data_IF_046130804176
#
_entry.id   IF_046130804176
#
_cell.length_a   1.000
_cell.length_b   1.000
_cell.length_c   1.000
_cell.angle_alpha   90.00
_cell.angle_beta   90.00
_cell.angle_gamma   90.00
#
_symmetry.space_group_name_H-M   'P 1'
#
loop_
_entity.id
_entity.type
_entity.pdbx_description
1 polymer ?
#
# COMPACT_ATOMS: atom_id res chain seq x y z
N UNK A 1 -6.74 10.16 26.47
CA UNK A 1 -6.57 9.22 25.54
C UNK A 1 -5.51 7.82 25.77
N UNK A 2 -5.93 6.61 26.26
CA UNK A 2 -4.86 5.66 27.12
C UNK A 2 -4.56 4.84 25.73
N UNK A 3 -4.94 4.58 24.56
CA UNK A 3 -4.99 3.66 23.45
C UNK A 3 -5.28 4.44 21.86
N UNK A 4 -4.45 4.15 20.98
CA UNK A 4 -4.52 4.67 19.67
C UNK A 4 -4.18 3.29 18.66
N UNK A 5 -5.35 3.77 17.81
CA UNK A 5 -4.34 2.81 16.41
C UNK A 5 -3.91 3.43 15.66
N UNK A 6 -2.59 3.15 15.47
CA UNK A 6 -1.32 3.83 14.83
C UNK A 6 -1.41 3.46 13.03
N UNK A 7 -1.93 4.32 12.36
CA UNK A 7 -1.72 3.67 10.75
C UNK A 7 -0.31 3.93 11.02
N UNK A 8 0.66 3.41 9.99
CA UNK A 8 1.97 3.94 9.61
C UNK A 8 2.36 3.41 7.86
N UNK A 9 3.27 3.99 7.62
CA UNK A 9 3.28 4.35 6.22
C UNK A 9 5.09 4.70 6.30
N UNK A 10 6.16 3.11 6.18
CA UNK A 10 7.44 2.96 6.12
C UNK A 10 7.62 2.15 5.03
N UNK A 11 9.30 2.71 4.65
CA UNK A 11 9.90 1.40 4.02
C UNK A 11 10.27 0.02 4.43
N UNK A 12 9.71 -0.21 5.54
CA UNK A 12 9.71 -1.24 6.50
C UNK A 12 8.38 -2.23 5.69
N UNK A 13 7.58 -1.64 5.76
CA UNK A 13 6.37 -2.66 5.75
C UNK A 13 6.83 -3.29 3.77
N UNK A 14 6.06 -4.98 4.04
CA UNK A 14 6.40 -5.59 2.92
C UNK A 14 5.15 -6.33 2.72
N UNK A 15 5.15 -6.99 1.51
CA UNK A 15 3.68 -8.05 1.11
C UNK A 15 4.49 -9.53 1.45
N UNK A 16 4.26 -10.30 2.00
CA UNK A 16 4.03 -11.81 1.21
C UNK A 16 2.85 -12.68 1.06
N UNK A 17 2.98 -13.31 -0.26
CA UNK A 17 1.79 -14.27 -1.24
C UNK A 17 2.33 -15.35 -0.39
N UNK A 18 1.34 -16.07 -0.39
CA UNK A 18 1.33 -17.24 0.53
C UNK A 18 0.26 -18.50 0.10
N UNK A 19 0.01 -19.66 -0.44
CA UNK A 19 -0.30 -20.18 -1.33
C UNK A 19 -0.57 -21.36 -0.11
N UNK A 20 -1.37 -21.81 0.61
CA UNK A 20 -1.69 -23.21 1.53
C UNK A 20 -2.15 -24.28 1.08
N UNK A 21 -2.53 -25.51 0.96
CA UNK A 21 -3.24 -26.15 0.55
C UNK A 21 -3.45 -27.42 1.29
N UNK A 22 -5.08 -28.09 1.95
CA UNK A 22 -5.25 -28.78 2.52
C UNK A 22 -6.12 -29.75 1.71
N UNK A 23 -5.67 -31.33 2.29
CA UNK A 23 -6.54 -32.33 1.16
C UNK A 23 -7.64 -32.56 2.34
N UNK A 24 -8.82 -32.93 1.73
CA UNK A 24 -9.78 -33.13 2.17
C UNK A 24 -10.68 -34.61 1.87
N UNK A 25 -9.96 -35.43 0.81
CA UNK A 25 -10.65 -36.59 0.64
C UNK A 25 -12.03 -36.74 0.26
N UNK A 26 -12.65 -35.72 -0.74
CA UNK A 26 -13.91 -35.72 -0.51
C UNK A 26 -15.14 -35.17 0.47
N UNK A 27 -14.48 -34.61 1.67
CA UNK A 27 -15.15 -34.29 2.59
C UNK A 27 -15.52 -32.79 2.24
N UNK A 28 -16.71 -32.44 3.57
CA UNK A 28 -17.17 -30.87 2.77
C UNK A 28 -16.24 -30.29 3.71
N UNK A 29 -15.90 -28.98 3.49
CA UNK A 29 -15.08 -27.82 3.44
C UNK A 29 -15.79 -27.06 4.83
N UNK A 30 -15.69 -27.05 6.15
CA UNK A 30 -15.63 -26.66 7.17
C UNK A 30 -15.01 -25.12 7.24
N UNK A 31 -15.53 -24.21 8.60
CA UNK A 31 -15.08 -23.23 8.98
C UNK A 31 -13.71 -23.54 9.73
N UNK A 32 -13.46 -24.44 10.29
CA UNK A 32 -12.42 -25.03 11.41
C UNK A 32 -10.99 -25.21 10.54
N UNK A 33 -11.24 -25.76 8.89
CA UNK A 33 -10.30 -26.31 7.48
C UNK A 33 -9.43 -24.90 7.81
N UNK A 34 -10.64 -23.96 7.42
CA UNK A 34 -9.92 -22.78 7.01
C UNK A 34 -8.77 -21.77 8.26
N UNK A 35 -9.72 -21.97 9.10
CA UNK A 35 -8.87 -22.02 10.52
C UNK A 35 -7.77 -22.00 10.78
N UNK A 36 -7.35 -23.33 10.69
CA UNK A 36 -6.79 -24.22 10.54
C UNK A 36 -5.48 -24.20 9.60
N UNK A 37 -5.81 -23.79 8.29
CA UNK A 37 -4.91 -23.16 6.99
C UNK A 37 -4.30 -21.94 7.34
N UNK A 38 -4.99 -20.81 8.11
CA UNK A 38 -4.99 -19.62 8.24
C UNK A 38 -4.23 -19.72 9.08
N UNK A 39 -4.22 -20.52 10.23
CA UNK A 39 -2.79 -20.54 11.70
C UNK A 39 -1.63 -21.52 10.81
N UNK A 40 -1.95 -22.16 10.58
CA UNK A 40 -0.37 -23.06 9.70
C UNK A 40 0.22 -22.00 9.03
N UNK A 41 -0.29 -20.90 8.12
CA UNK A 41 -0.08 -19.93 7.22
C UNK A 41 0.61 -19.08 8.20
N UNK A 42 0.29 -18.52 8.80
CA UNK A 42 0.85 -17.41 9.87
C UNK A 42 1.68 -18.08 10.64
N UNK A 43 2.12 -19.20 10.81
CA UNK A 43 2.83 -19.82 11.38
C UNK A 43 4.23 -20.31 10.77
N UNK A 44 3.77 -19.96 9.46
CA UNK A 44 4.63 -20.73 8.15
C UNK A 44 5.35 -18.68 7.72
N UNK A 45 5.01 -17.80 8.13
CA UNK A 45 4.88 -16.61 7.93
C UNK A 45 6.36 -16.13 9.07
N UNK A 46 5.59 -16.39 10.36
CA UNK A 46 6.33 -16.01 11.57
C UNK A 46 7.62 -16.73 11.89
N UNK A 47 7.93 -18.22 11.32
CA UNK A 47 9.04 -18.34 11.61
C UNK A 47 10.29 -17.93 10.56
N UNK A 48 9.85 -17.51 9.11
CA UNK A 48 10.83 -17.74 8.03
C UNK A 48 11.00 -15.95 8.31
N UNK A 49 10.13 -15.37 9.12
CA UNK A 49 10.49 -13.93 9.26
C UNK A 49 10.09 -13.30 10.53
N UNK A 50 10.74 -14.13 11.59
CA UNK A 50 10.66 -13.59 13.15
C UNK A 50 11.20 -12.19 13.59
N UNK A 51 11.59 -11.50 13.14
CA UNK A 51 12.02 -10.23 13.27
C UNK A 51 10.65 -9.68 13.17
N UNK A 52 9.96 -10.09 12.03
CA UNK A 52 8.36 -9.15 11.48
C UNK A 52 6.93 -9.36 12.06
N UNK A 53 6.44 -8.23 11.91
CA UNK A 53 5.24 -8.21 12.83
C UNK A 53 4.38 -8.41 11.67
N UNK A 54 3.36 -9.11 11.61
CA UNK A 54 1.91 -9.37 10.83
C UNK A 54 1.13 -8.07 10.94
N UNK A 55 0.79 -7.12 10.47
CA UNK A 55 -0.27 -6.36 10.58
C UNK A 55 -1.60 -6.77 9.91
N UNK A 56 -1.66 -7.03 8.93
CA UNK A 56 -2.71 -7.19 8.19
C UNK A 56 -3.02 -8.68 7.43
N UNK A 57 -4.35 -9.39 7.72
CA UNK A 57 -4.05 -10.86 6.56
C UNK A 57 -4.91 -11.07 5.75
N UNK A 58 -4.67 -10.81 4.92
CA UNK A 58 -5.82 -10.91 3.66
C UNK A 58 -6.37 -12.20 2.72
N UNK A 59 -7.24 -13.02 2.64
CA UNK A 59 -7.50 -13.93 1.95
C UNK A 59 -8.30 -13.56 1.11
N UNK A 60 -7.36 -13.65 -0.61
CA UNK A 60 -7.57 -12.86 -1.28
C UNK A 60 -8.66 -14.21 -2.08
N UNK A 61 -8.37 -15.71 -2.25
CA UNK A 61 -9.22 -16.13 -2.73
C UNK A 61 -9.00 -17.93 -2.21
N UNK A 62 -10.08 -18.53 -2.63
CA UNK A 62 -10.30 -20.05 -1.88
C UNK A 62 -10.25 -20.62 -3.60
N UNK A 63 -9.51 -22.50 -3.34
CA UNK A 63 -9.60 -22.83 -4.64
C UNK A 63 -10.22 -24.76 -4.26
N UNK A 64 -11.14 -24.11 -4.71
CA UNK A 64 -11.76 -26.04 -4.11
C UNK A 64 -10.97 -27.26 -5.58
N UNK A 65 -10.98 -27.68 -5.50
CA UNK A 65 -10.49 -28.51 -6.57
C UNK A 65 -9.45 -27.57 -8.03
N UNK A 66 -10.38 -27.72 -8.52
CA UNK A 66 -10.08 -26.15 -9.79
C UNK A 66 -10.89 -25.54 -9.73
N UNK A 67 -11.84 -24.80 -8.77
CA UNK A 67 -12.85 -23.99 -8.96
C UNK A 67 -12.49 -22.58 -7.78
N UNK A 68 -12.83 -21.34 -8.60
CA UNK A 68 -12.16 -20.29 -7.93
C UNK A 68 -13.38 -19.70 -6.77
N UNK A 69 -12.79 -19.48 -5.75
CA UNK A 69 -14.10 -18.39 -5.38
C UNK A 69 -13.42 -17.02 -4.49
N UNK A 70 -14.24 -16.62 -4.38
CA UNK A 70 -13.65 -15.17 -3.55
C UNK A 70 -14.54 -14.69 -2.19
N UNK A 71 -15.23 -15.55 -1.90
CA UNK A 71 -15.93 -15.65 -0.66
C UNK A 71 -15.86 -16.85 0.09
N UNK A 72 -16.61 -16.92 1.46
CA UNK A 72 -16.22 -18.09 1.93
C UNK A 72 -17.27 -19.23 1.24
N UNK A 73 -16.52 -20.32 1.17
CA UNK A 73 -17.53 -21.36 -0.11
C UNK A 73 -18.42 -22.11 1.25
N UNK A 74 -19.39 -22.23 0.68
CA UNK A 74 -20.92 -22.53 1.69
C UNK A 74 -20.31 -23.79 1.79
N UNK A 75 -20.93 -23.84 3.30
CA UNK A 75 -20.33 -25.35 3.87
C UNK A 75 -20.57 -26.74 3.60
N UNK A 76 -21.52 -27.12 2.93
CA UNK A 76 -21.73 -27.91 2.05
C UNK A 76 -21.31 -28.27 0.54
N UNK A 77 -19.86 -27.39 0.50
CA UNK A 77 -19.37 -27.65 -0.92
C UNK A 77 -18.08 -29.16 -0.25
N UNK A 78 -18.31 -30.33 -1.51
CA UNK A 78 -17.75 -31.56 -1.07
C UNK A 78 -15.95 -31.01 -1.99
N UNK A 79 -14.61 -31.31 -1.38
CA UNK A 79 -13.80 -31.40 -2.58
C UNK A 79 -13.22 -32.21 -2.20
N UNK A 80 -12.05 -32.66 -2.85
CA UNK A 80 -10.56 -33.31 -2.91
C UNK A 80 -9.48 -32.38 -1.76
N UNK A 81 -9.44 -31.05 -2.32
CA UNK A 81 -8.49 -30.17 -2.04
C UNK A 81 -8.69 -28.88 -1.43
N UNK A 82 -8.47 -28.36 -1.02
CA UNK A 82 -8.72 -26.47 -0.29
C UNK A 82 -7.45 -25.85 -0.57
N UNK A 83 -7.24 -25.18 -1.19
CA UNK A 83 -6.50 -23.65 -1.38
C UNK A 83 -6.76 -22.33 -0.99
N UNK A 84 -5.86 -21.99 -0.50
CA UNK A 84 -6.11 -20.71 0.59
C UNK A 84 -5.12 -20.03 -0.24
N UNK A 85 -5.49 -18.80 -0.63
CA UNK A 85 -4.09 -17.80 -1.37
C UNK A 85 -4.19 -16.72 -0.38
N UNK A 86 -3.18 -16.42 -0.32
CA UNK A 86 -3.06 -15.48 1.27
C UNK A 86 -2.03 -14.18 0.94
N UNK A 87 -2.25 -12.88 1.30
CA UNK A 87 -1.29 -12.07 1.50
C UNK A 87 -1.53 -11.52 2.72
N UNK A 88 -0.22 -11.51 3.44
CA UNK A 88 0.40 -10.68 4.03
C UNK A 88 1.24 -9.57 4.03
N UNK A 89 0.66 -8.78 5.11
CA UNK A 89 1.62 -7.29 5.34
C UNK A 89 1.96 -7.23 6.76
N UNK A 90 3.67 -7.16 6.71
CA UNK A 90 4.28 -7.23 7.54
C UNK A 90 5.27 -5.78 7.54
N UNK A 91 5.88 -5.81 8.89
CA UNK A 91 5.80 -4.53 9.71
C UNK A 91 7.39 -4.91 10.43
N UNK A 92 8.67 -4.26 10.80
CA UNK A 92 9.25 -4.41 11.59
C UNK A 92 9.36 -4.57 12.81
N UNK A 93 9.51 -5.51 13.49
CA UNK A 93 9.29 -6.21 15.10
C UNK A 93 10.04 -4.88 15.87
N UNK A 94 11.31 -4.50 15.36
CA UNK A 94 12.00 -3.50 15.75
C UNK A 94 11.64 -2.70 16.06
N UNK A 95 11.07 -1.82 14.90
CA UNK A 95 10.64 -0.43 14.51
C UNK A 95 8.90 0.02 15.29
N UNK A 96 8.49 -0.84 15.55
CA UNK A 96 6.98 -1.90 16.06
C UNK A 96 7.54 -1.60 18.02
N UNK A 97 8.38 -1.70 18.41
CA UNK A 97 8.86 -2.28 19.58
C UNK A 97 9.12 -0.52 20.18
N UNK A 98 10.02 -0.15 19.52
CA UNK A 98 10.71 1.49 19.38
C UNK A 98 9.70 2.58 19.74
N UNK A 99 8.35 2.09 18.98
CA UNK A 99 7.28 3.22 18.57
C UNK A 99 6.43 2.63 19.90
N UNK A 100 6.12 1.58 20.36
CA UNK A 100 4.89 1.00 21.89
C UNK A 100 6.14 1.79 22.71
N UNK A 101 7.03 1.14 23.22
CA UNK A 101 7.88 2.16 23.97
C UNK A 101 8.30 3.49 23.81
N UNK A 102 8.13 4.05 23.31
CA UNK A 102 8.21 5.59 23.11
C UNK A 102 6.31 6.39 23.37
N UNK A 103 5.55 5.51 23.23
CA UNK A 103 4.03 5.88 23.24
C UNK A 103 3.59 5.26 24.86
N UNK A 104 4.35 4.76 25.12
CA UNK A 104 4.16 3.85 26.43
C UNK A 104 4.61 4.70 27.85
N UNK A 105 5.78 5.67 27.05
CA UNK A 105 6.09 6.57 28.20
C UNK A 105 5.43 7.81 28.36
N UNK A 106 4.52 8.30 27.82
CA UNK A 106 3.40 8.76 27.18
C UNK A 106 1.94 8.38 28.07
N UNK A 107 2.32 7.35 28.33
CA UNK A 107 0.79 6.22 28.66
C UNK A 107 -0.15 5.93 27.69
N UNK A 108 0.40 5.87 26.97
CA UNK A 108 -0.65 5.45 25.52
C UNK A 108 -0.07 4.40 25.15
N UNK A 109 -1.31 3.61 24.76
CA UNK A 109 -0.75 1.93 24.52
C UNK A 109 -1.62 1.64 22.50
N UNK A 110 -0.83 1.30 21.95
CA UNK A 110 -0.99 0.84 20.35
C UNK A 110 -2.15 -0.15 20.58
N UNK A 111 -3.49 0.26 20.00
CA UNK A 111 -4.20 -0.83 20.10
C UNK A 111 -4.02 -1.81 18.99
N UNK A 112 -4.25 -1.29 17.91
CA UNK A 112 -3.58 -1.67 16.60
C UNK A 112 -2.65 -1.02 15.87
N UNK A 113 -2.32 -2.06 15.02
CA UNK A 113 -1.26 -1.29 13.95
C UNK A 113 -1.48 -1.53 12.35
N UNK A 114 -1.85 -0.35 11.50
CA UNK A 114 -2.21 -0.45 10.81
C UNK A 114 -1.32 0.49 9.15
N UNK A 115 -1.92 -0.57 7.89
CA UNK A 115 -0.68 -0.31 6.90
C UNK A 115 -1.59 0.98 6.29
N UNK A 116 -1.30 2.15 6.68
CA UNK A 116 -1.71 3.31 5.93
C UNK A 116 -2.01 3.33 4.45
N UNK A 117 -1.18 3.09 3.60
CA UNK A 117 -1.30 3.26 2.07
C UNK A 117 -2.64 1.81 1.55
N UNK A 118 -2.97 0.74 2.90
CA UNK A 118 -3.73 0.09 2.22
C UNK A 118 -4.94 0.67 3.31
N UNK A 119 -5.09 1.22 4.04
CA UNK A 119 -5.90 1.50 4.56
C UNK A 119 -7.08 2.67 3.81
N UNK A 120 -5.70 3.04 3.32
CA UNK A 120 -6.26 4.52 2.42
C UNK A 120 -7.26 3.88 1.22
N UNK A 121 -6.73 2.86 0.30
CA UNK A 121 -6.95 2.23 -0.43
C UNK A 121 -8.15 1.34 -0.92
N UNK A 122 -8.62 1.05 0.48
CA UNK A 122 -9.75 0.63 0.82
C UNK A 122 -10.78 1.55 1.02
N UNK A 123 -10.52 2.62 1.65
CA UNK A 123 -11.79 3.38 1.87
C UNK A 123 -11.94 4.43 0.74
N UNK A 124 -10.64 4.88 -0.33
CA UNK A 124 -10.95 5.07 -1.34
C UNK A 124 -11.95 4.97 -2.56
N UNK A 125 -11.27 3.17 -2.43
CA UNK A 125 -11.79 2.25 -3.79
C UNK A 125 -13.57 2.60 -3.50
N UNK A 126 -13.79 2.64 -2.57
CA UNK A 126 -15.73 3.20 -2.22
C UNK A 126 -15.97 4.49 -2.70
N UNK A 127 -15.47 5.70 -2.93
CA UNK A 127 -14.94 6.69 -3.65
C UNK A 127 -15.76 6.79 -5.37
N UNK A 128 -14.83 5.91 -5.59
CA UNK A 128 -14.88 5.19 -7.31
C UNK A 128 -15.67 4.10 -7.83
N UNK A 129 -17.04 4.48 -7.08
CA UNK A 129 -18.07 3.26 -7.06
C UNK A 129 -18.45 2.94 -8.70
N UNK A 130 -18.22 3.57 -9.53
CA UNK A 130 -19.06 4.03 -11.26
C UNK A 130 -17.48 3.02 -12.07
N UNK A 131 -16.36 2.42 -10.90
CA UNK A 131 -15.25 2.04 -12.06
C UNK A 131 -15.01 0.18 -11.72
N UNK A 132 -15.23 -0.02 -12.67
CA UNK A 132 -14.91 -1.87 -11.97
C UNK A 132 -13.62 -2.29 -11.49
N UNK A 133 -12.79 -1.38 -12.16
CA UNK A 133 -10.91 -1.40 -12.09
C UNK A 133 -10.51 -0.08 -11.42
N UNK A 134 -9.62 -0.39 -10.25
CA UNK A 134 -9.63 0.65 -9.88
C UNK A 134 -8.26 0.61 -8.87
N UNK A 135 -6.91 1.79 -9.80
CA UNK A 135 -5.59 1.39 -9.49
C UNK A 135 -5.77 1.99 -8.51
N UNK A 136 -4.96 2.04 -7.60
CA UNK A 136 -4.59 3.74 -6.30
C UNK A 136 -2.85 3.39 -6.27
N UNK A 137 -2.16 4.48 -6.75
CA UNK A 137 -0.67 4.70 -6.93
C UNK A 137 -0.22 5.55 -5.73
N UNK A 138 0.29 4.89 -4.44
CA UNK A 138 0.24 6.10 -3.38
C UNK A 138 1.83 6.40 -3.86
N UNK A 139 2.01 7.51 -3.77
CA UNK A 139 3.75 8.00 -3.68
C UNK A 139 3.89 8.55 -2.16
N UNK A 140 4.51 7.56 -1.22
CA UNK A 140 4.99 8.38 -0.30
C UNK A 140 6.38 9.30 -0.43
N UNK A 141 7.03 9.85 0.64
CA UNK A 141 8.31 10.12 0.82
C UNK A 141 9.44 8.94 0.83
N UNK A 142 9.51 7.83 1.12
CA UNK A 142 9.95 6.66 0.77
C UNK A 142 10.17 5.88 0.34
N UNK A 143 8.80 5.62 0.00
CA UNK A 143 8.26 4.18 -0.29
C UNK A 143 7.05 4.59 -1.65
N UNK A 144 6.66 3.58 -2.46
CA UNK A 144 5.32 3.17 -3.36
C UNK A 144 4.84 2.35 -2.97
N UNK A 145 3.23 2.41 -2.72
CA UNK A 145 2.23 1.38 -2.70
C UNK A 145 1.24 1.45 -4.04
N UNK A 146 1.73 0.32 -4.91
CA UNK A 146 0.31 -0.05 -5.69
C UNK A 146 -0.96 -0.76 -4.91
N UNK A 147 -1.90 -0.42 -5.17
CA UNK A 147 -3.19 -1.38 -4.98
C UNK A 147 -4.17 -1.25 -5.87
N UNK A 148 -4.52 -2.78 -6.42
CA UNK A 148 -5.59 -2.58 -7.57
C UNK A 148 -6.61 -3.24 -6.68
N UNK A 149 -8.31 -3.03 -7.23
CA UNK A 149 -8.77 -3.41 -6.97
C UNK A 149 -10.48 -3.28 -8.27
N UNK A 150 -10.76 -4.92 -7.86
CA UNK A 150 -11.98 -5.22 -8.82
C UNK A 150 -13.27 -5.33 -8.28
N UNK A 151 -14.09 -3.88 -8.41
CA UNK A 151 -15.28 -3.83 -8.06
C UNK A 151 -14.27 -3.41 -6.20
N UNK A 152 -14.87 -3.85 -5.21
CA UNK A 152 -14.25 -3.64 -3.99
C UNK A 152 -13.57 -4.83 -3.58
N UNK A 153 -12.81 -5.32 -4.37
CA UNK A 153 -12.09 -6.65 -3.75
C UNK A 153 -11.16 -6.37 -4.23
N UNK A 154 -9.48 -5.82 -3.27
CA UNK A 154 -8.31 -6.03 -2.92
C UNK A 154 -7.59 -7.21 -4.36
N UNK A 155 -7.56 -6.86 -5.49
CA UNK A 155 -6.78 -7.89 -6.07
C UNK A 155 -4.99 -7.69 -6.40
N UNK A 156 -4.61 -6.82 -5.91
CA UNK A 156 -3.04 -6.64 -5.81
C UNK A 156 -2.84 -5.80 -4.71
N UNK A 157 -2.08 -6.30 -3.46
CA UNK A 157 -1.23 -5.03 -2.71
C UNK A 157 0.11 -5.17 -3.20
N UNK A 158 0.97 -4.09 -3.55
CA UNK A 158 2.41 -4.17 -3.74
C UNK A 158 3.65 -2.98 -2.75
N UNK A 159 4.40 -3.45 -2.21
CA UNK A 159 5.16 -2.13 -1.73
C UNK A 159 6.47 -2.12 -2.27
N UNK A 160 6.54 -0.86 -2.53
CA UNK A 160 8.01 -0.38 -3.41
C UNK A 160 8.94 0.51 -2.63
N UNK A 161 10.46 0.02 -2.13
CA UNK A 161 10.97 0.89 -1.45
C UNK A 161 11.75 2.22 -2.07
N UNK A 162 10.69 2.89 -2.74
CA UNK A 162 11.14 4.02 -3.97
C UNK A 162 10.33 5.11 -3.71
N UNK A 163 10.28 6.02 -3.56
CA UNK A 163 9.37 7.50 -3.38
C UNK A 163 9.65 8.69 -3.48
N UNK A 164 9.32 10.19 -3.14
CA UNK A 164 9.78 11.20 -3.39
C UNK A 164 11.13 11.54 -3.06
N UNK A 165 11.42 10.86 -1.77
CA UNK A 165 12.77 11.43 -1.35
C UNK A 165 14.03 10.94 -2.20
N UNK A 166 13.97 9.82 -3.26
CA UNK A 166 14.89 9.10 -3.92
C UNK A 166 14.68 10.32 -4.82
N UNK A 167 13.90 10.99 -5.53
CA UNK A 167 13.53 12.28 -6.85
C UNK A 167 14.59 12.79 -5.98
N UNK A 168 14.33 13.73 -4.88
CA UNK A 168 15.03 14.83 -4.02
C UNK A 168 17.02 14.19 -4.08
N UNK A 169 17.04 13.11 -3.98
CA UNK A 169 18.73 12.78 -3.90
C UNK A 169 19.18 12.44 -5.17
N UNK A 170 18.06 12.40 -6.47
CA UNK A 170 18.71 12.06 -8.10
C UNK A 170 19.11 13.75 -8.27
N UNK A 171 18.02 14.33 -7.90
CA UNK A 171 18.34 15.69 -8.55
C UNK A 171 19.59 16.54 -7.45
N UNK A 172 19.64 16.00 -6.13
CA UNK A 172 20.76 16.56 -5.65
C UNK A 172 22.05 15.58 -6.02
N UNK A 173 22.27 14.68 -6.62
CA UNK A 173 23.38 14.35 -6.94
C UNK A 173 23.53 14.55 -8.71
N UNK A 174 22.59 14.89 -9.41
CA UNK A 174 23.09 15.33 -11.08
C UNK A 174 23.21 16.57 -10.98
N UNK A 175 22.59 17.90 -10.13
CA UNK A 175 22.73 18.91 -10.32
C UNK A 175 24.06 19.19 -9.33
N UNK A 176 24.39 18.58 -8.48
CA UNK A 176 25.80 18.43 -7.40
C UNK A 176 24.83 20.14 -6.16
N UNK A 177 24.04 19.66 -5.75
CA UNK A 177 23.53 20.61 -5.10
C UNK A 177 23.25 20.12 -3.67
N UNK A 178 22.66 20.57 -2.61
CA UNK A 178 21.82 20.19 -0.91
C UNK A 178 20.97 19.35 -1.24
N UNK A 179 20.62 18.11 -0.58
CA UNK A 179 19.29 18.06 -0.66
C UNK A 179 17.90 18.41 -0.56
N UNK A 180 18.34 19.45 0.60
CA UNK A 180 17.32 20.55 1.04
C UNK A 180 17.35 21.23 -0.35
N UNK A 181 18.05 22.35 -0.87
CA UNK A 181 17.57 22.73 -2.34
C UNK A 181 17.30 21.80 -3.40
N UNK A 182 17.70 20.72 -3.10
CA UNK A 182 16.63 19.64 -4.29
C UNK A 182 15.46 19.87 -4.10
N UNK A 183 15.38 19.25 -2.73
CA UNK A 183 13.42 19.36 -2.23
C UNK A 183 12.53 20.87 -2.65
N UNK A 184 13.77 21.69 -2.35
CA UNK A 184 12.83 22.81 -2.43
C UNK A 184 12.53 23.18 -4.35
N UNK A 185 13.52 22.63 -5.11
CA UNK A 185 13.53 22.99 -6.51
C UNK A 185 12.06 21.90 -6.69
N UNK A 186 12.12 20.35 -6.27
CA UNK A 186 11.07 19.33 -6.82
C UNK A 186 9.79 20.21 -6.42
N UNK A 187 9.53 20.89 -5.16
CA UNK A 187 8.42 21.27 -4.91
C UNK A 187 7.82 22.74 -5.75
N UNK A 188 9.12 23.29 -6.15
CA UNK A 188 8.86 24.39 -7.23
C UNK A 188 8.29 24.12 -8.25
N UNK A 189 8.72 23.06 -8.81
CA UNK A 189 8.54 22.73 -10.96
C UNK A 189 7.08 22.60 -10.64
N UNK A 190 6.27 22.27 -10.16
CA UNK A 190 4.70 22.64 -9.85
C UNK A 190 4.10 23.97 -10.02
N UNK A 191 4.61 24.53 -8.92
CA UNK A 191 4.37 26.12 -8.66
C UNK A 191 4.66 27.02 -10.43
N UNK A 192 5.86 26.55 -11.13
CA UNK A 192 6.57 27.09 -12.15
C UNK A 192 6.34 27.31 -13.35
N UNK A 193 4.88 26.80 -13.34
CA UNK A 193 4.15 27.59 -14.67
C UNK A 193 3.59 29.07 -14.84
N UNK A 194 3.67 29.43 -13.23
CA UNK A 194 3.37 30.73 -13.07
C UNK A 194 4.95 31.54 -13.55
N UNK A 195 6.07 30.91 -13.62
CA UNK A 195 7.55 31.46 -13.16
C UNK A 195 8.36 31.52 -14.71
N UNK A 196 8.04 31.15 -15.38
CA UNK A 196 8.45 31.10 -16.67
C UNK A 196 8.29 31.95 -17.62
N UNK A 197 9.67 32.80 -18.06
CA UNK A 197 8.97 33.89 -18.72
C UNK A 197 9.03 33.49 -20.66
N UNK A 198 8.37 33.18 -21.45
CA UNK A 198 8.46 33.04 -22.86
C UNK A 198 9.43 33.79 -23.35
N UNK A 199 10.59 34.01 -22.99
CA UNK A 199 11.89 34.65 -24.03
C UNK A 199 13.05 34.03 -24.28
N UNK A 200 13.02 32.84 -24.23
CA UNK A 200 14.32 32.07 -24.51
C UNK A 200 13.92 30.52 -24.72
N UNK A 201 14.21 30.52 -25.52
CA UNK A 201 14.70 29.07 -26.31
C UNK A 201 15.27 27.66 -24.74
N UNK A 202 15.53 28.39 -24.00
CA UNK A 202 15.86 27.53 -22.88
C UNK A 202 14.97 27.98 -21.42
N UNK A 203 14.24 27.40 -20.87
CA UNK A 203 13.80 27.63 -19.51
C UNK A 203 14.72 27.61 -18.56
N UNK A 204 15.02 28.17 -17.49
CA UNK A 204 15.36 28.17 -16.62
C UNK A 204 14.72 28.53 -15.15
N UNK A 205 15.48 27.90 -13.98
CA UNK A 205 14.61 27.94 -13.10
C UNK A 205 14.82 29.85 -12.79
N UNK A 206 13.40 30.26 -12.56
CA UNK A 206 13.28 31.83 -12.38
C UNK A 206 13.63 32.43 -10.94
N UNK A 207 13.23 31.11 -10.33
CA UNK A 207 13.03 31.72 -8.46
C UNK A 207 14.25 32.37 -8.14
N UNK A 208 14.23 33.72 -7.91
CA UNK A 208 15.50 34.33 -7.95
C UNK A 208 16.39 34.50 -6.46
N UNK A 209 15.35 33.49 -5.35
CA UNK A 209 16.10 33.59 -4.20
C UNK A 209 16.92 31.50 -4.81
N UNK A 210 16.29 30.58 -5.32
CA UNK A 210 17.15 29.52 -5.31
C UNK A 210 18.01 29.75 -6.26
N UNK A 211 17.79 30.44 -7.45
CA UNK A 211 18.79 30.94 -8.29
C UNK A 211 20.03 31.34 -7.83
N UNK A 212 20.20 32.25 -6.88
CA UNK A 212 20.82 32.90 -6.36
C UNK A 212 21.94 32.37 -5.11
N UNK A 213 21.26 31.41 -4.42
CA UNK A 213 21.80 30.40 -3.73
C UNK A 213 22.62 29.37 -4.17
N UNK A 214 21.95 28.91 -5.92
CA UNK A 214 22.49 27.63 -6.40
C UNK A 214 23.76 28.08 -7.12
N UNK A 215 24.11 29.22 -7.51
CA UNK A 215 25.03 29.97 -8.11
C UNK A 215 24.96 29.32 -9.60
N UNK A 216 24.41 28.42 -10.31
CA UNK A 216 24.74 27.95 -11.73
C UNK A 216 22.84 28.15 -12.33
N UNK A 217 22.71 28.06 -13.65
CA UNK A 217 21.51 27.97 -14.35
C UNK A 217 21.46 26.66 -13.97
N UNK A 218 20.00 26.06 -13.68
CA UNK A 218 19.82 24.64 -13.72
C UNK A 218 18.23 24.93 -14.94
N UNK A 219 18.93 23.79 -16.19
CA UNK A 219 18.02 23.63 -17.19
C UNK A 219 16.55 23.01 -16.70
N UNK A 220 15.51 23.51 -16.88
CA UNK A 220 14.36 22.80 -16.58
C UNK A 220 14.08 21.80 -17.48
N UNK A 221 14.54 21.36 -18.60
CA UNK A 221 14.07 19.98 -19.24
C UNK A 221 15.83 19.09 -18.50
N UNK A 222 16.63 19.32 -18.14
CA UNK A 222 17.23 18.74 -17.34
C UNK A 222 16.71 17.88 -16.11
N UNK A 223 15.95 18.71 -15.55
CA UNK A 223 15.02 18.83 -13.75
C UNK A 223 14.44 17.85 -14.34
N UNK A 224 13.23 18.51 -15.30
CA UNK A 224 11.97 17.24 -15.82
C UNK A 224 12.51 15.60 -16.27
N UNK A 225 13.58 15.58 -16.92
CA UNK A 225 14.58 14.19 -17.34
C UNK A 225 15.16 13.26 -15.85
N UNK A 226 15.63 13.91 -15.11
CA UNK A 226 15.59 13.57 -13.88
C UNK A 226 14.73 13.12 -13.23
N UNK A 227 13.38 13.68 -13.10
CA UNK A 227 12.18 13.61 -12.67
C UNK A 227 11.33 12.42 -13.15
N UNK A 228 11.76 12.13 -14.42
CA UNK A 228 10.91 11.81 -14.77
C UNK A 228 11.46 10.10 -14.87
N UNK A 229 12.31 9.81 -14.80
CA UNK A 229 13.34 8.66 -15.23
C UNK A 229 13.14 8.14 -13.64
N UNK A 230 13.09 8.44 -12.91
CA UNK A 230 13.09 8.32 -11.12
C UNK A 230 11.39 7.70 -11.52
N UNK A 231 10.72 8.67 -11.84
CA UNK A 231 8.59 7.89 -11.97
C UNK A 231 8.93 6.90 -12.71
N UNK A 232 9.47 7.03 -13.98
CA UNK A 232 9.30 5.75 -14.58
C UNK A 232 9.69 4.70 -13.92
N UNK A 233 11.09 4.27 -13.19
CA UNK A 233 11.62 3.22 -12.43
C UNK A 233 10.84 3.50 -11.40
N UNK A 234 9.70 3.63 -10.86
CA UNK A 234 8.98 3.61 -9.72
C UNK A 234 7.69 2.98 -10.47
N UNK A 235 6.73 3.90 -11.66
CA UNK A 235 5.96 2.91 -12.32
C UNK A 235 6.55 1.81 -12.71
N UNK A 236 7.83 1.25 -12.94
CA UNK A 236 7.87 -0.26 -14.08
C UNK A 236 8.08 -0.68 -12.52
N UNK A 237 8.50 -0.65 -11.82
CA UNK A 237 8.68 -1.37 -10.45
C UNK A 237 7.34 -1.94 -9.65
N UNK A 238 6.61 -0.84 -9.95
CA UNK A 238 5.13 -1.43 -9.34
C UNK A 238 4.24 -2.34 -10.08
N UNK A 239 4.70 -1.97 -11.83
CA UNK A 239 3.79 -2.67 -12.55
C UNK A 239 4.47 -4.10 -13.46
N UNK A 240 5.74 -4.18 -12.63
CA UNK A 240 7.05 -5.77 -13.21
C UNK A 240 6.02 -6.85 -13.57
N UNK A 241 5.23 -7.34 -12.57
CA UNK A 241 4.93 -8.86 -12.27
C UNK A 241 3.15 -8.56 -12.96
N UNK A 242 3.01 -7.56 -13.55
CA UNK A 242 1.47 -7.01 -13.91
C UNK A 242 1.32 -6.98 -15.43
N UNK A 243 0.19 -7.89 -16.40
CA UNK A 243 -0.22 -7.82 -17.40
C UNK A 243 -1.43 -6.96 -17.28
N UNK A 244 -1.58 -5.48 -17.41
CA UNK A 244 -2.17 -4.69 -17.43
C UNK A 244 -3.68 -5.18 -18.28
N UNK A 245 -3.08 -5.23 -19.51
CA UNK A 245 -4.26 -5.87 -20.73
C UNK A 245 -4.94 -7.12 -20.34
N UNK A 246 -4.38 -7.93 -19.58
CA UNK A 246 -5.55 -9.12 -18.87
C UNK A 246 -6.35 -8.56 -18.08
N UNK A 247 -5.75 -7.23 -17.10
CA UNK A 247 -6.55 -6.81 -16.10
C UNK A 247 -7.83 -5.91 -16.23
N UNK A 248 -7.57 -5.64 -17.32
CA UNK A 248 -8.03 -4.34 -18.16
C UNK A 248 -8.93 -4.94 -18.98
N UNK A 249 -9.87 -5.76 -18.84
CA UNK A 249 -10.57 -6.04 -19.93
C UNK A 249 -11.74 -4.54 -20.77
N UNK A 250 -11.93 -3.83 -20.09
CA UNK A 250 -12.74 -2.95 -20.39
C UNK A 250 -11.96 -1.57 -20.02
N UNK A 251 -11.48 -0.67 -21.08
CA UNK A 251 -10.82 0.49 -20.60
C UNK A 251 -11.88 1.12 -19.98
N UNK A 252 -13.22 1.60 -20.61
CA UNK A 252 -14.38 2.46 -20.24
C UNK A 252 -14.77 2.30 -18.69
N UNK A 253 -14.24 1.48 -17.50
CA UNK A 253 -14.35 0.97 -16.28
C UNK A 253 -12.74 1.02 -15.67
N UNK A 254 -11.86 1.36 -15.59
CA UNK A 254 -10.85 1.52 -15.03
C UNK A 254 -10.52 2.93 -14.74
N UNK A 255 -10.05 3.76 -13.57
CA UNK A 255 -9.38 4.49 -13.05
C UNK A 255 -8.18 4.43 -12.55
N UNK A 256 -7.40 5.28 -12.97
CA UNK A 256 -6.03 5.42 -12.70
C UNK A 256 -6.07 6.31 -11.23
N UNK A 257 -5.99 6.19 -9.97
CA UNK A 257 -5.92 7.39 -8.82
C UNK A 257 -4.39 7.57 -8.07
N UNK A 258 -3.99 8.71 -8.37
CA UNK A 258 -2.37 8.99 -7.69
C UNK A 258 -3.06 9.73 -6.35
N UNK A 259 -1.98 8.52 -5.36
CA UNK A 259 -1.99 9.75 -3.56
C UNK A 259 -0.86 9.84 -3.12
N UNK A 260 -0.78 10.50 -2.11
CA UNK A 260 0.68 10.38 -1.70
C UNK A 260 0.95 11.94 -1.86
N UNK A 261 1.90 12.81 -1.04
CA UNK A 261 2.59 13.55 -1.10
C UNK A 261 3.77 13.63 -2.13
N UNK A 262 4.52 12.17 -2.36
CA UNK A 262 5.12 12.41 -3.48
C UNK A 262 4.36 12.79 -5.00
N UNK A 263 2.78 12.48 -5.16
CA UNK A 263 2.28 12.37 -6.58
C UNK A 263 2.26 13.80 -7.07
N UNK A 264 2.42 14.70 -5.95
CA UNK A 264 2.50 16.08 -6.29
C UNK A 264 3.09 16.70 -6.85
N UNK A 265 4.22 16.03 -7.53
CA UNK A 265 5.17 16.33 -8.51
C UNK A 265 4.92 15.74 -9.88
N UNK A 266 3.90 14.86 -10.08
CA UNK A 266 2.78 14.89 -11.03
C UNK A 266 2.27 16.25 -11.67
N UNK A 267 2.32 16.50 -12.52
CA UNK A 267 1.58 16.85 -13.87
C UNK A 267 0.80 16.48 -14.44
N UNK A 268 -0.54 16.81 -13.87
CA UNK A 268 -1.83 16.38 -14.12
C UNK A 268 -1.94 16.54 -15.72
N UNK A 269 -1.60 17.42 -16.19
CA UNK A 269 -1.88 17.59 -17.89
C UNK A 269 -0.83 17.23 -18.76
N UNK A 270 0.07 16.44 -18.23
CA UNK A 270 1.25 15.61 -18.72
C UNK A 270 1.07 15.19 -20.03
N UNK A 271 1.77 15.19 -20.94
CA UNK A 271 1.89 14.28 -22.28
C UNK A 271 2.51 13.15 -21.78
N UNK A 272 3.28 13.33 -21.01
CA UNK A 272 4.24 12.04 -20.81
C UNK A 272 3.13 11.03 -19.91
N UNK A 273 2.34 11.74 -19.17
CA UNK A 273 1.56 10.81 -18.24
C UNK A 273 -0.22 10.07 -18.80
N UNK A 274 -0.26 11.20 -19.89
CA UNK A 274 -1.37 10.79 -21.03
C UNK A 274 -0.50 9.48 -21.79
N UNK A 275 0.08 9.87 -22.30
CA UNK A 275 0.89 8.47 -23.46
C UNK A 275 1.43 7.31 -22.40
N UNK A 276 1.86 7.23 -21.07
CA UNK A 276 2.13 6.14 -20.67
C UNK A 276 0.75 5.42 -19.42
N UNK A 277 -0.23 6.08 -19.85
CA UNK A 277 -1.53 5.33 -18.77
C UNK A 277 -2.92 5.80 -20.27
N UNK A 278 -2.36 5.58 -20.93
CA UNK A 278 -3.88 5.90 -21.96
C UNK A 278 -4.66 4.87 -22.35
N UNK A 279 -4.09 3.53 -21.55
CA UNK A 279 -5.31 2.58 -21.42
C UNK A 279 -6.21 2.78 -19.70
N UNK A 280 -6.06 3.82 -19.48
CA UNK A 280 -7.00 3.86 -18.35
C UNK A 280 -7.96 5.15 -19.13
N UNK A 281 -9.69 5.13 -18.28
CA UNK A 281 -10.31 5.80 -18.85
C UNK A 281 -9.98 7.24 -18.33
N UNK A 282 -9.55 7.38 -16.98
CA UNK A 282 -9.34 8.79 -16.58
C UNK A 282 -8.23 8.24 -15.36
N UNK A 283 -7.38 9.76 -14.97
CA UNK A 283 -6.93 9.92 -14.25
C UNK A 283 -6.70 10.68 -13.05
N UNK A 284 -6.72 10.26 -11.69
CA UNK A 284 -7.52 11.15 -10.75
C UNK A 284 -6.34 11.45 -9.73
N UNK A 285 -5.94 12.08 -9.16
CA UNK A 285 -5.10 13.56 -8.33
C UNK A 285 -5.90 13.65 -6.72
N UNK A 286 -5.70 12.58 -6.36
CA UNK A 286 -6.90 12.74 -5.03
C UNK A 286 -5.45 13.22 -3.75
N UNK A 287 -6.60 14.48 -3.79
CA UNK A 287 -5.52 15.36 -2.35
C UNK A 287 -5.66 15.21 -1.13
N UNK A 288 -4.87 14.29 -0.51
CA UNK A 288 -4.84 13.96 1.11
C UNK A 288 -4.76 15.04 1.76
N UNK A 289 -5.56 15.28 3.18
CA UNK A 289 -5.18 15.81 4.04
C UNK A 289 -5.68 14.97 5.58
N UNK A 290 -4.29 15.18 6.47
CA UNK A 290 -4.36 14.22 7.89
C UNK A 290 -6.17 13.47 8.37
N UNK A 291 -7.35 14.64 7.87
CA UNK A 291 -8.01 14.41 8.41
C UNK A 291 -8.51 13.38 7.89
N UNK A 292 -8.73 13.26 6.31
CA UNK A 292 -9.21 11.88 5.30
C UNK A 292 -8.03 10.56 5.57
N UNK A 293 -7.16 10.85 6.01
CA UNK A 293 -6.10 10.05 6.60
C UNK A 293 -6.80 9.23 7.81
N UNK A 294 -7.20 9.98 8.84
CA UNK A 294 -7.36 9.59 10.04
C UNK A 294 -8.85 8.91 9.69
N UNK A 295 -9.49 9.37 9.10
CA UNK A 295 -11.14 9.26 8.36
C UNK A 295 -11.35 7.46 8.04
N UNK A 296 -9.98 6.87 7.29
CA UNK A 296 -9.65 6.13 6.69
C UNK A 296 -9.49 4.90 7.11
N UNK A 297 -8.43 5.11 8.84
CA UNK A 297 -7.85 4.49 9.28
C UNK A 297 -9.64 4.30 10.61
N UNK A 298 -10.71 5.33 10.53
CA UNK A 298 -11.77 5.09 11.23
C UNK A 298 -12.52 4.07 10.39
N UNK A 299 -13.25 4.53 9.39
CA UNK A 299 -14.14 3.80 8.63
C UNK A 299 -13.45 2.20 8.45
N UNK A 300 -12.24 2.08 8.69
CA UNK A 300 -11.83 0.69 8.64
C UNK A 300 -12.29 -0.44 9.44
N UNK A 301 -12.15 0.08 11.11
CA UNK A 301 -13.09 -0.54 11.93
C UNK A 301 -14.53 -0.56 11.78
N UNK A 302 -15.23 0.53 11.01
CA UNK A 302 -16.85 0.78 10.88
C UNK A 302 -17.19 -0.76 10.18
N UNK A 303 -15.93 -0.61 9.11
CA UNK A 303 -16.67 -1.52 7.71
C UNK A 303 -15.90 -2.88 8.02
N UNK A 304 -16.85 -4.29 8.10
CA UNK A 304 -16.68 -5.59 8.64
C UNK A 304 -15.66 -6.05 6.91
N UNK A 305 -14.53 -5.51 6.76
CA UNK A 305 -13.83 -6.43 5.38
C UNK A 305 -14.29 -7.92 5.50
N UNK A 306 -14.92 -9.20 4.57
CA UNK A 306 -14.84 -10.02 4.64
C UNK A 306 -13.92 -11.28 4.81
N UNK A 307 -12.77 -10.37 3.57
CA UNK A 307 -11.69 -11.06 3.14
C UNK A 307 -10.30 -10.55 4.33
N UNK A 308 -10.54 -10.06 5.40
CA UNK A 308 -9.28 -9.66 6.40
C UNK A 308 -10.15 -10.29 7.85
N UNK A 309 -8.65 -10.50 7.97
CA UNK A 309 -8.44 -11.91 9.22
C UNK A 309 -7.85 -10.99 10.32
N UNK A 310 -9.19 -10.77 10.89
CA UNK A 310 -8.39 -9.97 12.53
C UNK A 310 -7.23 -10.33 12.80
N UNK A 311 -6.08 -10.01 12.95
CA UNK A 311 -4.58 -10.41 13.39
C UNK A 311 -4.61 -10.23 15.30
N UNK A 312 -5.54 -9.59 15.38
CA UNK A 312 -5.69 -9.91 17.39
C UNK A 312 -5.54 -11.07 17.91
N UNK A 313 -4.01 -11.76 18.09
CA UNK A 313 -4.22 -12.54 19.01
C UNK A 313 -5.19 -12.55 20.42
N UNK A 314 -6.21 -13.11 20.31
CA UNK A 314 -6.88 -13.39 21.59
C UNK A 314 -6.10 -13.52 22.48
N UNK A 315 -5.81 -12.84 23.39
CA UNK A 315 -4.90 -13.23 24.99
C UNK A 315 -5.92 -14.58 25.03
N UNK A 316 -4.74 -15.56 25.12
CA UNK A 316 -4.85 -17.13 25.71
C UNK A 316 -5.87 -16.37 26.82
N UNK A 317 -7.44 -16.46 27.01
CA UNK A 317 -8.15 -16.74 28.21
C UNK A 317 -6.77 -17.44 29.42
N UNK A 318 -6.82 -17.00 30.45
CA UNK A 318 -6.15 -17.53 31.57
C UNK A 318 -7.16 -18.55 31.66
N UNK A 319 -7.42 -19.45 31.53
CA UNK A 319 -7.89 -20.94 31.79
C UNK A 319 -7.85 -20.37 33.28
N UNK A 320 -8.60 -20.50 34.40
CA UNK A 320 -8.92 -20.30 35.55
C UNK A 320 -8.36 -21.48 36.29
N UNK A 321 -7.23 -21.23 37.47
CA UNK A 321 -7.05 -22.64 37.99
C UNK A 321 -8.33 -24.00 38.09
N UNK A 322 -9.57 -23.58 38.14
CA UNK A 322 -10.47 -24.75 37.71
C UNK A 322 -10.71 -25.14 36.76
N UNK A 323 -10.76 -24.54 35.67
CA UNK A 323 -10.58 -25.08 33.83
C UNK A 323 -9.25 -25.91 33.75
N UNK A 324 -8.74 -25.32 34.32
CA UNK A 324 -7.11 -26.69 34.05
C UNK A 324 -7.52 -27.49 34.80
N UNK A 325 -8.01 -28.03 35.82
CA UNK A 325 -8.15 -28.64 36.50
C UNK A 325 -9.56 -30.00 36.00
N UNK A 326 -10.57 -29.18 35.42
CA UNK A 326 -11.58 -29.92 34.38
C UNK A 326 -10.37 -30.79 33.46
N UNK A 327 -9.50 -29.82 32.75
CA UNK A 327 -9.45 -30.48 31.16
C UNK A 327 -8.28 -31.60 31.65
N UNK A 328 -7.96 -31.82 33.15
CA UNK A 328 -7.34 -33.43 33.45
C UNK A 328 -8.12 -34.56 33.89
N UNK A 329 -9.34 -34.07 33.57
CA UNK A 329 -10.07 -35.04 33.71
C UNK A 329 -11.05 -35.44 32.65
N UNK A 330 -11.00 -34.66 31.75
CA UNK A 330 -11.13 -35.48 30.33
C UNK A 330 -10.40 -35.85 29.43
#
# INVERSE_FOLDING_TARGET
INSVNLMIDTPDLFSIDLSIKKNLEGKKVNKDDIKYLLQEAKQLVQDNNFDKKIIHIIIEKFVLDSKTYYSIPEENHKCNYLILEIKFICFSNMIFNQLSEYLKKNHISIKNLLCSSYIKSLNYNQLFKNYDKKVFLDIGYRKSCLSIFDKNRLILFNVIPLGGNHITKDISQVLDISEEDSENIKKSLNQAETIFSNDSKEEFISNSEIRNKLKKNISLDLLKKVIYARIDEILNLSLKNINFSSLINDKNKCILVFTGEGSKILDKNSIYLENKFNFFKEMNFFEESVSTICQSGYNFYKNNYSYEVNVVSKKPKKNGFFEKLFDLFN
#
